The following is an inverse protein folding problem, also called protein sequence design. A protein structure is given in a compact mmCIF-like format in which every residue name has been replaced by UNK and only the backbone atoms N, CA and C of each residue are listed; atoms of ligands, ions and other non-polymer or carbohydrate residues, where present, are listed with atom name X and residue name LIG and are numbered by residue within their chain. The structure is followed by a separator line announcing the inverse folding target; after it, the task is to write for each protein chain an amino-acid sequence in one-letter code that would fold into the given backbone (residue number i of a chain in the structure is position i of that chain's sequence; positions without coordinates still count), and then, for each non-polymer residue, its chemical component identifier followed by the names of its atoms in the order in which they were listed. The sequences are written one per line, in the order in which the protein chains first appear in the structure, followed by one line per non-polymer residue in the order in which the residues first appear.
data_IF_353831380817
#
_entry.id   IF_353831380817
#
_cell.length_a   1.000
_cell.length_b   1.000
_cell.length_c   1.000
_cell.angle_alpha   90.00
_cell.angle_beta   90.00
_cell.angle_gamma   90.00
#
_symmetry.space_group_name_H-M   'P 1'
#
loop_
_entity.id
_entity.type
_entity.pdbx_description
1 polymer ?
#
# COMPACT_ATOMS: atom_id res chain seq x y z
N UNK A 1 26.40 4.09 19.89
CA UNK A 1 25.33 4.34 20.80
C UNK A 1 24.26 4.92 19.74
N UNK A 2 22.89 3.97 19.44
CA UNK A 2 22.03 4.64 18.37
C UNK A 2 21.59 5.57 19.93
N UNK A 3 20.93 6.83 19.13
CA UNK A 3 19.66 7.60 20.28
C UNK A 3 18.16 6.66 19.72
N UNK A 4 17.67 6.60 20.94
CA UNK A 4 16.00 5.89 20.44
C UNK A 4 15.51 7.15 20.39
N UNK A 5 14.72 6.43 18.96
CA UNK A 5 13.75 7.14 18.19
C UNK A 5 13.18 7.27 19.34
N UNK A 6 12.16 8.63 19.46
CA UNK A 6 11.46 9.28 20.29
C UNK A 6 9.95 9.26 19.50
N UNK A 7 8.71 8.10 19.91
CA UNK A 7 7.99 7.77 19.60
C UNK A 7 6.90 8.91 19.65
N UNK A 8 7.00 9.25 21.24
CA UNK A 8 6.03 10.39 21.43
C UNK A 8 5.95 11.38 20.94
N UNK A 9 7.30 12.10 21.08
CA UNK A 9 7.44 13.48 20.39
C UNK A 9 7.22 13.38 19.02
N UNK A 10 7.46 12.12 18.24
CA UNK A 10 6.96 12.07 16.69
C UNK A 10 5.52 12.55 16.46
N UNK A 11 4.72 11.46 16.74
CA UNK A 11 3.60 11.24 17.01
C UNK A 11 2.73 12.51 17.51
N UNK A 12 3.18 13.37 18.49
CA UNK A 12 2.67 14.80 18.65
C UNK A 12 2.80 15.79 17.76
N UNK A 13 4.16 15.95 17.48
CA UNK A 13 4.79 16.98 16.76
C UNK A 13 4.04 17.02 15.39
N UNK A 14 4.79 15.64 15.05
CA UNK A 14 3.46 15.38 13.22
C UNK A 14 1.94 15.76 12.90
N UNK A 15 1.23 15.23 14.79
CA UNK A 15 -0.03 15.51 14.49
C UNK A 15 -0.64 17.22 14.23
N UNK A 16 0.82 17.87 14.69
CA UNK A 16 0.33 19.16 14.75
C UNK A 16 0.71 19.71 13.76
N UNK A 17 1.74 19.28 12.89
CA UNK A 17 2.36 20.02 11.64
C UNK A 17 1.71 19.46 10.41
N UNK A 18 0.80 18.19 10.65
CA UNK A 18 -0.62 17.73 9.50
C UNK A 18 -1.72 18.48 9.33
N UNK A 19 -1.81 18.92 10.70
CA UNK A 19 -3.30 19.72 11.39
C UNK A 19 -2.87 20.91 10.50
N UNK A 20 -1.96 21.59 11.06
CA UNK A 20 -1.46 23.21 9.87
C UNK A 20 -1.16 22.89 8.91
N UNK A 21 -0.40 21.77 8.09
CA UNK A 21 -0.75 21.85 6.86
C UNK A 21 -2.18 21.68 6.28
N UNK A 22 -3.06 20.87 6.70
CA UNK A 22 -4.73 21.08 6.15
C UNK A 22 -5.15 21.83 6.54
N UNK A 23 -4.85 22.65 7.38
CA UNK A 23 -5.28 24.28 7.65
C UNK A 23 -4.88 25.31 6.32
N UNK A 24 -3.74 24.82 5.90
CA UNK A 24 -3.21 25.55 4.99
C UNK A 24 -3.86 25.63 3.71
N UNK A 25 -4.01 24.33 3.32
CA UNK A 25 -4.29 23.65 2.00
C UNK A 25 -6.14 23.54 2.03
N UNK A 26 -6.97 24.20 3.17
CA UNK A 26 -8.43 24.48 3.39
C UNK A 26 -7.99 25.73 2.75
N UNK A 27 -7.37 26.61 3.55
CA UNK A 27 -6.87 28.10 3.33
C UNK A 27 -7.08 28.33 1.73
N UNK A 28 -6.20 27.40 0.99
CA UNK A 28 -5.91 27.62 -0.15
C UNK A 28 -7.32 27.57 -1.46
N UNK A 29 -7.75 26.04 -0.73
CA UNK A 29 -8.98 25.97 -1.36
C UNK A 29 -9.79 26.55 -1.42
N UNK A 30 -10.02 27.80 0.05
CA UNK A 30 -11.19 28.78 -0.25
C UNK A 30 -12.52 28.25 0.36
N UNK A 31 -13.50 28.49 -0.88
CA UNK A 31 -14.84 28.16 -0.78
C UNK A 31 -14.95 26.63 -0.78
N UNK A 32 -14.32 25.40 -1.10
CA UNK A 32 -14.46 24.56 -1.53
C UNK A 32 -14.92 23.81 -0.23
N UNK A 33 -15.73 22.38 -0.57
CA UNK A 33 -16.04 21.43 0.25
C UNK A 33 -15.09 20.84 0.61
N UNK A 34 -14.13 20.16 1.60
CA UNK A 34 -13.46 19.36 1.87
C UNK A 34 -13.82 18.40 2.24
N UNK A 35 -13.56 16.85 1.30
CA UNK A 35 -14.32 15.42 1.85
C UNK A 35 -13.41 14.62 2.04
N UNK A 36 -12.10 14.46 1.83
CA UNK A 36 -10.96 13.89 2.33
C UNK A 36 -9.86 14.50 2.52
N UNK A 37 -8.69 13.60 3.19
CA UNK A 37 -7.61 14.13 3.43
C UNK A 37 -6.69 12.71 3.89
N UNK A 38 -5.79 12.89 2.57
CA UNK A 38 -5.09 11.14 2.65
C UNK A 38 -3.54 12.07 2.96
N UNK A 39 -2.57 10.78 3.53
CA UNK A 39 -1.83 10.08 3.90
C UNK A 39 -1.37 9.23 2.89
N UNK A 40 -0.13 9.98 1.98
CA UNK A 40 0.05 8.87 0.58
C UNK A 40 1.45 8.86 -0.13
N UNK A 41 2.25 8.06 -0.86
CA UNK A 41 3.57 8.02 -1.46
C UNK A 41 4.14 6.88 -0.37
N UNK A 42 3.38 6.19 0.95
CA UNK A 42 4.21 5.57 1.67
C UNK A 42 5.67 5.02 1.13
N UNK A 43 6.70 5.22 0.99
CA UNK A 43 7.82 4.41 0.92
C UNK A 43 8.66 4.33 1.88
N UNK A 44 9.38 3.01 1.59
CA UNK A 44 10.41 2.16 2.43
C UNK A 44 11.10 1.45 1.89
N UNK A 45 12.35 1.34 2.21
CA UNK A 45 13.36 0.22 1.66
C UNK A 45 13.58 -0.45 2.49
N UNK A 46 13.47 -1.99 2.64
CA UNK A 46 13.96 -2.97 3.85
C UNK A 46 15.42 -2.98 3.96
N UNK A 47 15.53 -2.79 5.38
CA UNK A 47 16.68 -2.47 6.18
C UNK A 47 17.45 -0.82 5.65
N UNK A 48 16.73 -0.19 4.80
CA UNK A 48 17.02 1.19 4.30
C UNK A 48 16.04 1.98 5.16
N UNK A 49 15.79 3.38 4.45
CA UNK A 49 15.27 4.27 4.31
C UNK A 49 13.64 4.35 4.90
N UNK A 50 12.98 5.22 5.77
CA UNK A 50 11.49 5.00 5.77
C UNK A 50 11.65 6.54 5.54
N UNK A 51 10.99 6.72 4.59
CA UNK A 51 10.12 8.20 4.10
C UNK A 51 9.12 8.43 5.05
N UNK A 52 8.28 10.42 5.23
CA UNK A 52 7.38 10.62 6.00
C UNK A 52 6.21 9.84 4.11
N UNK A 53 4.95 10.05 4.46
CA UNK A 53 3.86 10.13 3.03
C UNK A 53 3.87 11.74 3.14
N UNK A 54 3.22 12.02 1.72
CA UNK A 54 2.80 13.16 1.44
C UNK A 54 1.34 13.22 1.86
N UNK A 55 0.95 14.61 2.02
CA UNK A 55 -0.22 14.67 2.32
C UNK A 55 -1.53 15.42 1.40
N UNK A 56 -2.41 14.77 1.49
CA UNK A 56 -3.46 15.45 0.25
C UNK A 56 -4.60 15.73 0.84
N UNK A 57 -5.13 16.99 0.46
CA UNK A 57 -6.70 17.62 0.38
C UNK A 57 -7.46 17.15 -0.54
N UNK A 58 -8.61 16.70 -0.89
CA UNK A 58 -9.54 16.60 -1.51
C UNK A 58 -10.87 17.41 -1.30
N UNK A 59 -11.51 18.15 -2.27
CA UNK A 59 -12.64 18.84 -2.54
C UNK A 59 -13.63 18.90 -3.26
N UNK A 60 -15.03 18.44 -3.28
CA UNK A 60 -15.95 18.17 -4.21
C UNK A 60 -15.74 19.11 -5.13
N UNK A 61 -15.11 20.00 -5.32
CA UNK A 61 -14.63 20.90 -6.59
C UNK A 61 -13.98 21.04 -7.36
N UNK A 62 -12.52 20.36 -6.70
CA UNK A 62 -11.64 20.46 -7.32
C UNK A 62 -11.39 19.03 -7.96
N UNK A 63 -12.39 17.62 -7.53
CA UNK A 63 -12.40 16.38 -8.12
C UNK A 63 -13.62 16.28 -8.99
N UNK A 64 -12.96 16.50 -10.18
CA UNK A 64 -14.18 16.13 -11.19
C UNK A 64 -14.64 14.87 -11.86
N UNK A 65 -13.36 13.92 -11.67
CA UNK A 65 -13.77 12.46 -12.30
C UNK A 65 -13.91 11.59 -11.29
N UNK A 66 -15.04 10.70 -11.19
CA UNK A 66 -15.51 10.25 -10.11
C UNK A 66 -14.46 9.11 -9.98
N UNK A 67 -13.50 8.68 -11.20
CA UNK A 67 -12.79 7.54 -11.00
C UNK A 67 -11.54 8.09 -10.12
N UNK A 68 -10.89 8.99 -9.70
CA UNK A 68 -10.25 9.82 -9.11
C UNK A 68 -10.67 10.60 -7.78
N UNK A 69 -11.60 10.29 -7.31
CA UNK A 69 -12.55 10.89 -6.21
C UNK A 69 -11.20 10.12 -4.70
N UNK A 70 -10.59 8.96 -4.96
CA UNK A 70 -9.99 8.73 -3.84
C UNK A 70 -8.64 8.22 -4.43
N UNK A 71 -8.31 8.75 -5.19
CA UNK A 71 -6.80 9.34 -5.75
C UNK A 71 -5.55 10.26 -5.08
N UNK A 72 -5.27 10.27 -4.43
CA UNK A 72 -4.46 11.29 -3.87
C UNK A 72 -3.67 12.20 -5.22
N UNK A 73 -3.13 11.09 -5.74
CA UNK A 73 -1.95 11.30 -6.74
C UNK A 73 -2.69 12.53 -7.52
N UNK A 74 -3.88 12.62 -8.03
CA UNK A 74 -4.95 12.87 -8.96
C UNK A 74 -5.12 14.88 -8.01
N UNK A 75 -5.28 14.58 -7.37
CA UNK A 75 -5.85 15.99 -6.25
C UNK A 75 -5.02 17.56 -6.54
N UNK A 76 -5.34 18.37 -6.81
CA UNK A 76 -5.17 19.20 -6.82
C UNK A 76 -4.23 19.87 -5.66
N UNK A 77 -4.41 20.06 -4.30
CA UNK A 77 -4.18 19.86 -3.50
C UNK A 77 -3.03 19.17 -2.69
N UNK A 78 -2.10 19.38 -2.53
CA UNK A 78 -1.12 18.10 -2.70
C UNK A 78 -0.10 18.96 -1.37
N UNK A 79 0.55 18.55 -0.06
CA UNK A 79 1.98 18.82 0.02
C UNK A 79 3.02 17.97 0.42
N UNK A 80 4.10 18.00 0.06
CA UNK A 80 4.70 17.32 -0.02
C UNK A 80 5.64 16.81 1.10
N UNK A 81 5.88 17.86 2.30
CA UNK A 81 6.87 18.21 2.92
C UNK A 81 6.06 18.57 4.58
N UNK A 82 5.00 18.60 4.20
CA UNK A 82 4.06 19.11 5.71
C UNK A 82 4.11 20.39 5.91
N UNK A 83 4.84 21.48 5.43
CA UNK A 83 5.18 22.77 5.94
C UNK A 83 6.59 22.90 6.02
N UNK A 84 6.59 23.88 6.11
CA UNK A 84 8.57 24.36 6.45
C UNK A 84 8.68 23.94 8.18
N UNK A 85 8.23 22.51 8.53
CA UNK A 85 8.17 22.17 10.25
C UNK A 85 8.41 20.41 10.00
N UNK A 86 9.10 19.86 8.90
CA UNK A 86 10.00 18.75 9.26
C UNK A 86 11.01 19.17 9.88
N UNK A 87 10.61 18.86 11.41
CA UNK A 87 11.28 19.09 12.76
C UNK A 87 13.01 18.15 12.36
N UNK A 88 13.15 18.03 11.05
CA UNK A 88 14.16 16.78 10.90
C UNK A 88 13.73 15.55 11.34
N UNK A 89 12.18 15.01 11.41
CA UNK A 89 11.84 13.66 12.03
C UNK A 89 11.77 12.86 10.66
N UNK A 90 12.00 13.51 9.67
CA UNK A 90 12.28 12.39 8.17
C UNK A 90 13.62 11.71 8.57
N UNK A 91 14.64 13.07 8.40
CA UNK A 91 16.00 12.85 8.47
C UNK A 91 16.15 11.82 10.06
N UNK A 92 15.57 12.27 10.60
CA UNK A 92 16.17 11.33 12.55
C UNK A 92 14.92 9.77 11.83
N UNK A 93 14.18 9.49 11.68
CA UNK A 93 13.37 8.59 11.32
C UNK A 93 14.58 7.95 10.31
N UNK A 94 14.79 8.09 8.99
CA UNK A 94 16.11 7.36 8.47
C UNK A 94 16.90 7.13 9.10
N UNK A 95 17.79 7.74 9.86
CA UNK A 95 19.13 7.25 10.54
C UNK A 95 18.58 6.42 11.77
N UNK A 96 17.64 6.30 12.44
CA UNK A 96 17.37 5.37 13.28
C UNK A 96 17.23 3.97 12.46
N UNK A 97 16.63 4.14 11.54
CA UNK A 97 15.94 2.69 11.02
C UNK A 97 17.12 2.03 9.44
N UNK A 98 18.26 3.07 9.21
CA UNK A 98 18.56 2.60 8.27
C UNK A 98 19.94 1.47 8.71
N UNK A 99 20.29 0.66 8.09
CA UNK A 99 21.43 -0.68 8.70
C UNK A 99 20.85 -1.28 9.94
N UNK A 100 19.74 -1.27 10.07
CA UNK A 100 19.29 -2.00 11.30
C UNK A 100 19.26 -3.52 10.46
N UNK A 101 19.41 -4.92 11.09
CA UNK A 101 18.95 -6.14 10.89
C UNK A 101 17.48 -5.80 10.35
N UNK A 102 16.96 -6.79 9.55
CA UNK A 102 16.08 -7.04 9.37
C UNK A 102 14.59 -7.20 10.11
N UNK A 103 14.98 -8.03 11.02
CA UNK A 103 13.35 -8.09 11.89
C UNK A 103 13.41 -7.19 12.85
N UNK A 104 14.73 -6.57 12.85
CA UNK A 104 14.46 -5.01 13.41
C UNK A 104 14.17 -4.06 12.79
N UNK A 105 14.41 -3.72 11.53
CA UNK A 105 13.62 -2.76 10.88
C UNK A 105 12.52 -3.05 10.59
N UNK A 106 11.69 -3.97 10.58
CA UNK A 106 10.27 -4.63 10.17
C UNK A 106 9.57 -4.03 11.54
N UNK A 107 10.32 -4.34 12.67
CA UNK A 107 9.71 -3.81 14.14
C UNK A 107 9.58 -2.22 14.02
N UNK A 108 10.53 -1.58 13.32
CA UNK A 108 10.41 -0.27 13.48
C UNK A 108 9.48 0.63 12.52
N UNK A 109 9.24 -0.27 11.49
CA UNK A 109 8.28 -0.21 10.13
C UNK A 109 6.85 -0.37 11.03
N UNK A 110 7.10 -1.65 11.56
CA UNK A 110 5.59 -1.63 12.05
C UNK A 110 5.19 -0.70 13.13
N UNK A 111 6.03 -0.49 14.00
CA UNK A 111 5.75 1.66 15.13
C UNK A 111 5.85 2.51 14.25
N UNK A 112 6.39 2.66 13.21
CA UNK A 112 5.84 3.91 12.39
C UNK A 112 4.38 4.23 11.31
N UNK A 113 4.61 2.63 11.28
CA UNK A 113 2.78 2.59 10.22
C UNK A 113 1.48 2.84 11.71
N UNK A 114 1.77 2.37 12.85
CA UNK A 114 1.33 2.29 14.03
C UNK A 114 1.10 4.10 14.54
N UNK A 115 2.55 4.68 14.10
CA UNK A 115 2.20 6.32 14.46
C UNK A 115 1.78 6.86 13.52
N UNK A 116 1.54 6.61 12.48
CA UNK A 116 0.64 7.31 11.01
C UNK A 116 -0.91 6.86 11.49
N UNK A 117 -0.88 5.58 11.86
CA UNK A 117 -2.24 5.89 11.86
C UNK A 117 -2.76 6.53 13.50
N UNK A 118 -2.18 6.61 14.01
CA UNK A 118 -2.77 7.75 15.42
C UNK A 118 -2.48 9.29 14.77
N UNK A 119 -1.44 9.51 14.35
CA UNK A 119 -0.95 11.05 13.55
C UNK A 119 -2.46 11.08 12.59
N UNK A 120 -3.15 10.30 11.42
CA UNK A 120 -3.97 10.87 11.13
C UNK A 120 -5.64 10.64 11.49
N UNK A 121 -5.75 10.26 12.29
CA UNK A 121 -6.78 10.03 13.84
C UNK A 121 -6.37 11.06 14.06
N UNK A 122 -5.59 11.60 15.00
CA UNK A 122 -5.09 12.87 16.02
C UNK A 122 -5.57 14.16 14.76
N UNK A 123 -4.91 13.80 13.92
CA UNK A 123 -5.08 15.37 12.82
C UNK A 123 -6.61 15.45 12.26
N UNK A 124 -7.82 14.32 12.05
CA UNK A 124 -8.85 14.73 12.07
C UNK A 124 -9.75 15.14 13.44
N UNK A 125 -9.52 14.44 14.11
CA UNK A 125 -9.81 15.06 15.44
C UNK A 125 -9.60 16.61 15.76
N UNK A 126 -8.74 17.04 15.74
CA UNK A 126 -8.31 18.33 15.54
C UNK A 126 -9.24 19.37 14.73
N UNK A 127 -8.92 18.57 13.38
CA UNK A 127 -9.24 19.75 12.32
C UNK A 127 -11.09 19.58 12.43
N UNK A 128 -11.91 18.55 12.70
CA UNK A 128 -13.28 18.89 12.96
C UNK A 128 -13.18 19.01 14.41
N UNK A 129 -12.58 19.09 14.99
CA UNK A 129 -12.87 19.81 16.30
C UNK A 129 -13.05 21.49 16.10
N UNK A 130 -11.92 21.92 15.62
CA UNK A 130 -12.11 23.46 15.36
C UNK A 130 -12.92 23.94 14.15
N UNK A 131 -13.54 23.37 13.54
CA UNK A 131 -14.36 23.45 12.42
C UNK A 131 -13.81 23.45 11.26
N UNK A 132 -12.25 23.45 10.90
CA UNK A 132 -11.95 23.37 9.61
C UNK A 132 -12.16 22.30 8.72
N UNK A 133 -12.17 20.79 9.24
CA UNK A 133 -13.20 20.11 8.30
C UNK A 133 -14.23 20.06 8.74
N UNK A 134 -15.45 19.74 7.99
CA UNK A 134 -16.67 19.03 8.06
C UNK A 134 -16.73 17.39 9.20
N UNK A 135 -17.68 17.08 10.01
CA UNK A 135 -17.52 16.11 10.45
C UNK A 135 -17.48 14.43 9.78
N UNK A 136 -17.92 14.60 8.11
CA UNK A 136 -17.56 13.33 7.52
C UNK A 136 -16.73 13.48 6.71
N UNK A 137 -16.00 14.59 6.74
CA UNK A 137 -14.69 13.92 6.44
C UNK A 137 -13.48 12.81 6.71
N UNK A 138 -13.26 12.08 5.76
CA UNK A 138 -12.83 10.60 5.62
C UNK A 138 -11.17 11.19 5.57
N UNK A 139 -10.19 10.60 6.54
CA UNK A 139 -8.95 11.04 6.56
C UNK A 139 -8.40 9.43 7.02
N UNK A 140 -7.88 8.89 5.85
CA UNK A 140 -7.12 7.60 5.94
C UNK A 140 -5.60 7.63 5.27
N UNK A 141 -5.21 6.56 4.89
CA UNK A 141 -4.13 6.33 4.56
C UNK A 141 -3.72 5.47 3.45
N UNK A 142 -3.36 6.06 2.49
CA UNK A 142 -3.18 4.99 0.88
C UNK A 142 -1.50 4.42 0.98
N UNK A 143 -1.55 3.37 1.33
CA UNK A 143 0.17 3.07 1.07
C UNK A 143 -1.01 1.81 -0.09
N UNK A 144 0.26 1.20 -0.87
CA UNK A 144 0.73 0.18 -1.94
C UNK A 144 -0.52 -1.38 -1.65
N UNK A 145 -0.44 -1.45 0.03
CA UNK A 145 -0.94 -2.73 -0.12
C UNK A 145 -2.74 -2.84 0.45
N UNK A 146 -2.81 -1.14 0.72
CA UNK A 146 -3.78 -1.20 1.81
C UNK A 146 -4.26 -1.54 2.91
N UNK A 147 -3.07 -1.95 3.39
CA UNK A 147 -3.55 -1.99 4.59
C UNK A 147 -3.87 -1.20 5.57
N UNK A 148 -2.53 0.01 5.47
CA UNK A 148 -3.31 1.17 6.39
C UNK A 148 -4.56 2.16 6.15
N UNK A 149 -4.83 1.37 4.90
CA UNK A 149 -6.10 2.10 4.57
C UNK A 149 -7.52 1.54 5.41
N UNK A 150 -7.69 0.07 5.06
CA UNK A 150 -8.56 -0.45 6.00
C UNK A 150 -8.85 -0.08 7.75
N UNK A 151 -6.84 0.04 7.88
CA UNK A 151 -6.84 0.06 9.86
C UNK A 151 -7.31 1.93 10.02
N UNK A 152 -7.25 2.85 8.36
CA UNK A 152 -7.29 4.33 8.99
C UNK A 152 -8.54 4.76 8.85
N UNK A 153 -9.78 4.07 8.11
CA UNK A 153 -11.26 3.99 8.10
C UNK A 153 -12.08 3.56 8.89
N UNK A 154 -13.33 3.71 9.25
CA UNK A 154 -14.36 3.33 9.88
C UNK A 154 -15.07 2.00 8.70
N UNK A 155 -15.77 1.01 9.59
CA UNK A 155 -16.15 -0.19 8.60
C UNK A 155 -17.37 0.72 8.12
N UNK A 156 -18.07 1.87 7.83
CA UNK A 156 -18.80 2.55 7.23
C UNK A 156 -18.08 3.11 6.44
N UNK A 157 -17.64 4.06 6.48
CA UNK A 157 -16.46 4.37 5.65
C UNK A 157 -16.03 3.83 4.69
N UNK A 158 -15.18 2.65 4.72
CA UNK A 158 -14.45 1.09 4.08
C UNK A 158 -15.91 0.83 3.15
N UNK A 159 -17.15 0.45 3.51
CA UNK A 159 -18.20 -0.36 2.82
C UNK A 159 -18.54 0.91 1.82
N UNK A 160 -18.27 2.36 2.33
CA UNK A 160 -18.88 3.22 1.86
C UNK A 160 -18.13 3.66 -0.18
N UNK A 161 -16.86 4.10 0.75
CA UNK A 161 -16.21 5.07 -0.55
C UNK A 161 -15.04 3.54 -0.59
N UNK A 162 -14.52 2.51 -0.35
CA UNK A 162 -13.53 1.42 -0.72
C UNK A 162 -14.10 -0.27 -0.84
N UNK A 163 -15.51 -0.14 -1.52
CA UNK A 163 -15.85 -1.78 -1.31
C UNK A 163 -15.08 -2.58 -1.60
N UNK A 164 -13.93 -2.46 -2.82
CA UNK A 164 -13.42 -3.12 -2.64
C UNK A 164 -12.41 -3.67 -2.25
N UNK A 165 -11.60 -2.73 -1.07
CA UNK A 165 -10.88 -3.22 -0.23
C UNK A 165 -11.91 -4.20 0.91
N UNK A 166 -13.10 -3.47 1.56
CA UNK A 166 -14.03 -4.50 1.86
C UNK A 166 -13.96 -5.64 1.82
N UNK A 167 -13.99 -5.83 0.66
CA UNK A 167 -14.23 -7.41 -0.40
C UNK A 167 -13.04 -8.09 0.22
N UNK A 168 -11.91 -7.59 -0.48
CA UNK A 168 -10.84 -8.08 -0.15
C UNK A 168 -10.60 -8.52 1.70
N UNK A 169 -10.55 -8.07 2.39
CA UNK A 169 -10.45 -8.07 3.95
C UNK A 169 -11.45 -9.20 4.27
N UNK A 170 -13.11 -8.96 3.87
CA UNK A 170 -13.59 -10.38 4.00
C UNK A 170 -13.28 -11.94 3.17
N UNK A 171 -12.73 -11.79 2.40
CA UNK A 171 -11.85 -12.68 1.55
C UNK A 171 -11.07 -13.17 2.23
N UNK A 172 -10.14 -12.37 2.58
CA UNK A 172 -8.75 -12.91 3.68
C UNK A 172 -9.79 -13.60 4.87
N UNK A 173 -10.33 -12.93 5.64
CA UNK A 173 -10.68 -13.33 7.02
C UNK A 173 -11.69 -14.78 6.76
N UNK A 174 -12.33 -14.91 5.37
CA UNK A 174 -12.71 -16.27 5.28
C UNK A 174 -11.49 -17.37 4.71
N UNK A 175 -10.46 -16.88 3.95
CA UNK A 175 -9.93 -17.73 4.04
C UNK A 175 -8.63 -18.34 5.46
N UNK A 176 -8.46 -17.18 5.43
CA UNK A 176 -7.69 -17.70 7.18
C UNK A 176 -8.31 -18.62 8.01
N UNK A 177 -9.96 -18.48 7.84
CA UNK A 177 -10.56 -19.48 8.97
C UNK A 177 -10.73 -20.94 8.78
N UNK A 178 -10.34 -20.84 7.23
CA UNK A 178 -10.18 -22.24 6.58
C UNK A 178 -9.29 -23.08 7.63
N UNK A 179 -8.95 -24.70 7.44
CA UNK A 179 -8.52 -25.54 7.83
C UNK A 179 -6.93 -25.64 6.67
N UNK A 180 -5.98 -25.59 7.13
CA UNK A 180 -4.85 -25.87 5.99
C UNK A 180 -4.70 -25.97 4.87
N UNK A 181 -5.31 -26.93 4.71
CA UNK A 181 -5.47 -27.95 3.39
C UNK A 181 -6.85 -27.14 2.25
N UNK A 182 -7.61 -26.62 2.93
CA UNK A 182 -8.17 -25.95 2.58
C UNK A 182 -7.97 -24.34 1.86
N UNK A 183 -7.04 -23.58 2.26
CA UNK A 183 -6.72 -22.34 2.47
C UNK A 183 -5.38 -22.79 1.53
N UNK A 184 -4.56 -23.34 0.96
CA UNK A 184 -3.52 -23.67 0.61
C UNK A 184 -4.42 -23.85 -0.29
N UNK A 185 -5.65 -24.71 -1.03
CA UNK A 185 -5.95 -24.76 -2.48
C UNK A 185 -6.80 -23.62 -2.51
N UNK A 186 -7.84 -23.14 -1.44
CA UNK A 186 -8.26 -21.50 -1.88
C UNK A 186 -7.44 -20.45 -2.43
N UNK A 187 -5.99 -20.43 -1.69
CA UNK A 187 -4.80 -19.01 -2.02
C UNK A 187 -4.41 -19.30 -3.50
N UNK A 188 -4.22 -20.94 -3.38
CA UNK A 188 -3.33 -21.43 -4.83
C UNK A 188 -4.35 -20.72 -6.14
N UNK A 189 -5.58 -21.18 -6.09
CA UNK A 189 -6.22 -20.66 -6.58
C UNK A 189 -6.44 -19.08 -6.86
N UNK A 190 -6.34 -18.32 -6.00
CA UNK A 190 -6.85 -16.77 -5.74
C UNK A 190 -5.20 -16.37 -6.67
N UNK A 191 -4.27 -17.34 -6.12
CA UNK A 191 -2.92 -16.39 -6.98
C UNK A 191 -2.67 -17.02 -8.11
N UNK A 192 -3.35 -17.67 -9.16
CA UNK A 192 -3.56 -18.39 -10.39
C UNK A 192 -2.59 -19.19 -10.12
N UNK A 193 -2.15 -20.07 -9.49
CA UNK A 193 -1.53 -21.42 -9.64
C UNK A 193 -2.24 -22.01 -9.82
N UNK A 194 -3.28 -22.54 -9.63
CA UNK A 194 -4.18 -23.52 -10.18
C UNK A 194 -5.41 -22.52 -10.89
N UNK A 195 -6.71 -23.18 -11.43
CA UNK A 195 -7.44 -23.14 -11.77
C UNK A 195 -8.33 -22.70 -10.68
N UNK A 196 -9.21 -21.99 -11.12
CA UNK A 196 -10.65 -21.67 -9.84
C UNK A 196 -11.50 -20.31 -10.17
N UNK A 197 -11.95 -20.32 -8.98
CA UNK A 197 -12.83 -18.92 -9.44
C UNK A 197 -11.99 -17.79 -9.39
N UNK A 198 -12.75 -16.41 -9.32
CA UNK A 198 -12.07 -15.08 -9.35
C UNK A 198 -12.15 -14.69 -7.77
N UNK A 199 -11.23 -14.24 -7.25
CA UNK A 199 -11.05 -14.12 -5.69
C UNK A 199 -10.93 -12.73 -5.18
N UNK A 200 -11.70 -11.97 -4.71
CA UNK A 200 -11.49 -10.36 -4.46
C UNK A 200 -10.54 -9.95 -3.56
N UNK A 201 -9.61 -11.24 -2.89
CA UNK A 201 -8.25 -11.38 -2.23
C UNK A 201 -7.07 -10.71 -3.07
N UNK A 202 -6.83 -10.59 -4.15
CA UNK A 202 -5.79 -10.31 -4.98
C UNK A 202 -5.08 -10.79 -4.77
N UNK A 203 -4.68 -11.39 -6.42
CA UNK A 203 -3.26 -12.24 -6.33
C UNK A 203 -1.84 -12.07 -5.67
N UNK A 204 -1.55 -11.04 -5.34
CA UNK A 204 -0.41 -10.89 -4.78
C UNK A 204 -0.55 -11.33 -2.93
N UNK A 205 -1.36 -10.42 -2.72
CA UNK A 205 -2.01 -11.03 -1.05
C UNK A 205 -2.38 -12.38 -1.08
N UNK A 206 -2.54 -13.09 -1.43
CA UNK A 206 -2.84 -14.47 -1.93
C UNK A 206 -1.55 -15.34 -2.17
N UNK A 207 -0.85 -15.07 -2.54
CA UNK A 207 0.92 -15.14 -2.81
C UNK A 207 1.35 -14.89 -1.38
N UNK A 208 1.60 -13.63 -1.07
CA UNK A 208 1.31 -13.64 0.33
C UNK A 208 1.56 -14.56 1.77
N UNK A 209 -0.11 -14.79 1.43
CA UNK A 209 -0.56 -15.84 2.91
C UNK A 209 0.07 -17.22 2.31
N UNK A 210 0.29 -17.83 0.94
CA UNK A 210 0.82 -19.24 0.78
C UNK A 210 2.13 -19.13 1.63
N UNK A 211 3.00 -17.84 1.34
CA UNK A 211 4.25 -18.07 2.00
C UNK A 211 4.35 -18.11 3.12
N UNK A 212 3.51 -17.52 3.81
CA UNK A 212 3.07 -17.84 5.60
C UNK A 212 2.66 -19.07 5.76
N UNK A 213 2.35 -20.00 5.63
CA UNK A 213 2.05 -21.44 5.27
C UNK A 213 3.26 -22.28 4.69
N UNK A 214 4.43 -21.43 4.69
CA UNK A 214 5.84 -22.55 4.57
C UNK A 214 5.86 -23.90 4.04
N UNK A 215 6.07 -24.88 4.41
CA UNK A 215 6.46 -26.37 3.68
C UNK A 215 5.14 -26.44 3.49
N UNK A 216 3.56 -26.54 3.79
CA UNK A 216 2.39 -26.76 3.37
C UNK A 216 1.93 -26.23 1.64
N UNK A 217 2.72 -24.82 1.27
CA UNK A 217 2.82 -24.31 -0.23
C UNK A 217 3.10 -25.22 -1.00
N UNK A 218 4.96 -25.83 -0.25
CA UNK A 218 5.82 -26.38 -1.58
C UNK A 218 4.61 -27.58 -2.44
N UNK A 219 3.84 -28.28 -2.34
CA UNK A 219 3.40 -29.32 -3.18
C UNK A 219 2.93 -28.21 -4.05
N UNK A 220 2.13 -26.92 -4.05
CA UNK A 220 1.47 -26.29 -4.94
C UNK A 220 2.59 -25.32 -6.20
N UNK A 221 3.73 -25.09 -5.37
CA UNK A 221 4.57 -24.59 -6.22
C UNK A 221 5.11 -25.34 -7.15
N UNK A 222 5.45 -26.82 -6.73
CA UNK A 222 6.08 -28.19 -7.61
C UNK A 222 5.11 -28.24 -8.25
N UNK A 223 3.52 -28.14 -8.28
CA UNK A 223 2.27 -28.59 -9.45
C UNK A 223 2.45 -27.61 -9.90
N UNK A 224 2.74 -26.65 -10.02
CA UNK A 224 2.35 -25.05 -11.19
C UNK A 224 3.93 -25.14 -11.66
N UNK A 225 4.81 -25.60 -11.47
CA UNK A 225 5.94 -26.20 -12.59
C UNK A 225 5.83 -26.81 -13.77
N UNK A 226 4.70 -28.26 -13.47
CA UNK A 226 4.08 -28.59 -14.60
C UNK A 226 3.13 -28.29 -15.12
N UNK A 227 3.26 -27.00 -15.20
CA UNK A 227 2.24 -26.17 -16.61
C UNK A 227 3.01 -24.84 -17.06
N UNK A 228 2.97 -24.40 -18.26
CA UNK A 228 4.17 -23.46 -18.65
C UNK A 228 3.68 -21.98 -18.55
N UNK A 229 2.13 -22.21 -18.18
CA UNK A 229 1.55 -20.57 -17.77
C UNK A 229 1.33 -20.25 -16.60
N UNK A 230 2.03 -21.39 -15.60
CA UNK A 230 1.90 -21.15 -14.07
C UNK A 230 3.68 -21.40 -13.63
N UNK A 231 4.28 -21.85 -14.65
CA UNK A 231 5.66 -22.47 -13.91
C UNK A 231 6.81 -21.41 -13.45
N UNK A 232 6.31 -20.29 -13.91
CA UNK A 232 7.29 -19.58 -13.54
C UNK A 232 6.71 -18.79 -12.14
N UNK A 233 5.50 -18.95 -12.15
CA UNK A 233 4.96 -18.34 -10.57
C UNK A 233 5.41 -19.35 -9.39
N UNK A 234 5.13 -20.71 -10.18
CA UNK A 234 5.64 -21.87 -8.91
C UNK A 234 7.18 -21.78 -8.89
N UNK A 235 7.81 -21.25 -9.71
CA UNK A 235 9.31 -21.22 -9.10
C UNK A 235 9.33 -19.82 -8.24
N UNK A 236 8.60 -18.84 -8.23
CA UNK A 236 9.03 -18.07 -7.89
C UNK A 236 8.53 -18.01 -6.21
N UNK A 237 7.31 -18.83 -6.33
CA UNK A 237 6.69 -18.85 -5.12
C UNK A 237 7.67 -19.75 -4.33
N UNK A 238 8.38 -21.11 -4.82
CA UNK A 238 9.67 -22.20 -3.77
C UNK A 238 10.78 -21.47 -3.84
N UNK A 239 11.09 -19.69 -4.72
CA UNK A 239 12.26 -19.30 -4.17
C UNK A 239 11.66 -18.43 -2.97
N UNK A 240 10.64 -17.66 -2.67
CA UNK A 240 10.49 -17.06 -1.72
C UNK A 240 10.24 -17.73 -0.71
N UNK A 241 9.74 -19.51 -0.58
CA UNK A 241 9.72 -19.68 0.44
C UNK A 241 10.86 -20.58 1.58
N UNK A 242 11.98 -20.03 0.10
CA UNK A 242 13.25 -20.34 0.68
C UNK A 242 14.08 -21.54 1.68
N UNK A 243 12.78 -22.91 0.99
CA UNK A 243 12.90 -23.95 1.19
C UNK A 243 13.52 -25.24 0.01
N UNK A 244 14.90 -25.18 0.45
CA UNK A 244 15.55 -26.19 -0.81
C UNK A 244 15.75 -27.67 -0.34
N UNK A 245 14.20 -28.42 -0.09
CA UNK A 245 14.67 -29.80 -0.43
C UNK A 245 14.66 -30.41 -1.35
N UNK A 246 15.39 -31.88 -1.73
CA UNK A 246 15.62 -32.70 -2.86
C UNK A 246 14.36 -32.37 -3.75
N UNK A 247 13.33 -32.69 -3.52
CA UNK A 247 12.21 -32.64 -4.62
C UNK A 247 11.86 -31.15 -4.95
N UNK A 248 12.00 -30.33 -4.29
CA UNK A 248 11.79 -28.64 -4.94
C UNK A 248 12.78 -29.23 -5.92
N UNK A 249 14.62 -29.21 -5.34
CA UNK A 249 15.46 -28.83 -5.97
C UNK A 249 15.11 -29.59 -8.13
N UNK A 250 14.44 -31.45 -7.89
CA UNK A 250 14.64 -31.88 -8.51
C UNK A 250 13.52 -31.08 -9.60
N UNK A 251 12.35 -31.11 -9.48
CA UNK A 251 11.12 -30.10 -10.14
C UNK A 251 11.73 -29.00 -10.53
N UNK A 252 12.09 -28.19 -9.97
CA UNK A 252 12.89 -27.24 -10.83
C UNK A 252 13.83 -27.44 -11.78
N UNK A 253 14.93 -28.48 -11.29
CA UNK A 253 15.40 -29.13 -12.75
C UNK A 253 14.81 -29.57 -13.84
N UNK A 254 13.91 -29.91 -13.64
CA UNK A 254 13.04 -30.90 -14.42
C UNK A 254 12.11 -29.71 -15.43
N UNK A 255 11.86 -28.91 -14.92
CA UNK A 255 11.05 -27.28 -15.31
C UNK A 255 12.10 -26.32 -16.13
N UNK A 256 13.74 -26.59 -15.57
CA UNK A 256 14.41 -25.73 -16.80
C UNK A 256 14.38 -26.49 -17.91
N UNK A 257 13.85 -27.78 -18.27
CA UNK A 257 14.03 -28.13 -19.53
C UNK A 257 12.83 -27.79 -20.70
N UNK A 258 11.65 -27.14 -19.94
CA UNK A 258 10.49 -26.65 -21.10
C UNK A 258 11.17 -25.54 -21.96
N UNK A 259 11.82 -25.71 -23.02
CA UNK A 259 12.26 -24.77 -23.51
C UNK A 259 10.71 -24.45 -24.56
N UNK A 260 10.78 -22.82 -24.61
CA UNK A 260 9.92 -22.17 -26.11
C UNK A 260 8.92 -20.36 -25.90
N UNK A 261 9.53 -19.79 -26.03
CA UNK A 261 9.23 -18.23 -26.11
C UNK A 261 8.41 -17.56 -26.02
N UNK A 262 8.29 -17.21 -25.31
CA UNK A 262 6.63 -15.75 -25.08
C UNK A 262 7.54 -14.74 -25.50
N UNK A 263 7.22 -13.94 -26.78
CA UNK A 263 7.26 -12.69 -27.11
C UNK A 263 6.40 -11.73 -26.20
N UNK A 264 7.20 -10.94 -26.14
CA UNK A 264 6.80 -9.76 -25.56
C UNK A 264 5.19 -8.69 -26.16
N UNK A 265 3.92 -8.80 -26.43
CA UNK A 265 2.92 -8.52 -26.85
C UNK A 265 3.57 -6.76 -26.73
N UNK A 266 2.03 -6.28 -28.32
CA UNK A 266 2.48 -4.55 -27.87
C UNK A 266 1.59 -4.24 -26.86
N UNK A 267 2.48 -2.99 -26.41
CA UNK A 267 1.61 -2.17 -24.85
C UNK A 267 0.06 -1.91 -25.31
N UNK A 268 -0.27 -1.79 -24.56
CA UNK A 268 -1.87 -1.17 -24.63
C UNK A 268 -1.56 0.85 -25.21
N UNK A 269 -2.16 1.08 -25.54
CA UNK A 269 -2.27 2.83 -25.89
C UNK A 269 -2.22 3.28 -24.66
N UNK A 270 -1.35 4.80 -23.85
CA UNK A 270 -1.45 5.04 -22.54
C UNK A 270 -2.79 6.48 -23.10
N UNK A 271 -3.25 6.64 -22.29
CA UNK A 271 -4.34 8.18 -21.87
C UNK A 271 -2.97 9.12 -22.47
N UNK A 272 -3.48 9.89 -23.36
CA UNK A 272 -2.74 10.80 -23.58
C UNK A 272 -2.47 12.11 -22.97
N UNK A 273 -1.76 12.75 -21.66
CA UNK A 273 -1.91 13.50 -21.46
C UNK A 273 -1.84 14.72 -22.34
N UNK A 274 -2.81 15.40 -22.60
CA UNK A 274 -2.58 16.66 -23.52
C UNK A 274 -1.51 17.55 -23.24
N UNK A 275 -0.70 17.59 -23.91
CA UNK A 275 0.67 18.97 -23.21
C UNK A 275 -0.22 20.26 -23.45
N UNK A 276 0.22 21.34 -22.63
CA UNK A 276 -0.86 23.07 -22.95
C UNK A 276 0.22 23.57 -23.91
N UNK A 277 -0.74 24.63 -25.10
CA UNK A 277 -0.01 24.85 -26.38
C UNK A 277 0.93 25.50 -25.85
N UNK A 278 2.25 25.72 -26.95
CA UNK A 278 3.32 26.43 -27.05
C UNK A 278 2.69 27.97 -27.14
N UNK A 279 3.53 28.68 -26.36
CA UNK A 279 2.88 30.00 -26.33
C UNK A 279 4.96 30.13 -27.49
N UNK A 280 4.45 31.32 -28.41
CA UNK A 280 5.64 31.66 -29.24
C UNK A 280 5.79 33.07 -29.12
N UNK A 281 6.86 33.15 -28.53
CA UNK A 281 7.41 35.07 -28.77
C UNK A 281 7.47 35.45 -29.95
N UNK A 282 6.18 36.50 -30.29
CA UNK A 282 6.40 37.61 -30.85
C UNK A 282 7.80 38.21 -31.13
N UNK A 283 8.78 38.25 -31.59
CA UNK A 283 9.00 39.80 -32.00
C UNK A 283 9.91 40.63 -30.52
#
# INVERSE_FOLDING_TARGET
MRVAFDWDAFETELTLAASDAVRAMVQTAASETPYAVAFSEFYAETTGVIYLPNLGLATEESVEDPDCRFSPPDWEYQDYEWGETDSGWGEQLSVAVTGLPRAQWEQEWDRFAQAVLNIAAGTRTALVADGTLPDDVVVYLDDEAGDLLVRSVTPEELLRHFPDYAASADAERAVLSMPVPQRVAALAAAAGLTPGPRSDLGQERATDLLIDLGEAAVPVGIAALARRDTAWKGAKLLADLHIATPDVLAALWAAVGLRGMGTIGPRPPTCRVSAPASITPSR
#
